data_IF_566512920069
#
_entry.id   IF_566512920069
#
_cell.length_a   1.000
_cell.length_b   1.000
_cell.length_c   1.000
_cell.angle_alpha   90.00
_cell.angle_beta   90.00
_cell.angle_gamma   90.00
#
_symmetry.space_group_name_H-M   'P 1'
#
loop_
_entity.id
_entity.type
_entity.pdbx_description
1 polymer ?
#
# COMPACT_ATOMS: atom_id res chain seq x y z
N UNK A 1 -17.50 -43.64 16.49
CA UNK A 1 -16.38 -43.30 16.60
C UNK A 1 -16.14 -42.02 15.17
N UNK A 2 -16.84 -41.31 15.92
CA UNK A 2 -16.88 -40.51 14.10
C UNK A 2 -15.98 -39.14 14.11
N UNK A 3 -14.59 -38.87 13.46
CA UNK A 3 -13.53 -37.94 13.92
C UNK A 3 -14.25 -36.99 12.80
N UNK A 4 -14.37 -35.79 13.09
CA UNK A 4 -15.33 -34.28 12.92
C UNK A 4 -14.10 -33.44 11.86
N UNK A 5 -14.00 -33.90 11.06
CA UNK A 5 -12.86 -33.03 10.33
C UNK A 5 -12.97 -31.38 10.01
N UNK A 6 -12.47 -30.74 11.11
CA UNK A 6 -12.36 -29.28 11.23
C UNK A 6 -11.82 -28.59 9.40
N UNK A 7 -12.70 -27.76 8.76
CA UNK A 7 -12.42 -27.20 7.73
C UNK A 7 -11.77 -25.93 7.95
N UNK A 8 -10.71 -25.97 7.71
CA UNK A 8 -9.76 -24.88 7.85
C UNK A 8 -10.35 -24.30 6.69
N UNK A 9 -11.08 -22.95 6.84
CA UNK A 9 -11.23 -22.14 5.79
C UNK A 9 -9.98 -21.42 5.65
N UNK A 10 -9.46 -21.34 4.58
CA UNK A 10 -8.26 -20.21 3.77
C UNK A 10 -8.65 -18.95 3.28
N UNK A 11 -8.85 -18.57 4.37
CA UNK A 11 -8.92 -16.54 4.01
C UNK A 11 -7.78 -16.06 2.90
N UNK A 12 -8.17 -15.91 1.87
CA UNK A 12 -7.19 -15.60 0.80
C UNK A 12 -7.63 -13.84 1.65
N UNK A 13 -6.33 -13.39 1.57
CA UNK A 13 -5.97 -11.92 1.93
C UNK A 13 -6.02 -11.32 0.52
N UNK A 14 -7.35 -10.75 0.31
CA UNK A 14 -7.24 -9.61 -1.01
C UNK A 14 -6.33 -8.61 -1.02
N UNK A 15 -5.92 -8.51 -1.92
CA UNK A 15 -4.87 -7.11 -2.14
C UNK A 15 -5.21 -6.14 -1.76
N UNK A 16 -6.70 -5.59 -2.05
CA UNK A 16 -7.21 -3.90 -1.10
C UNK A 16 -6.69 -4.60 0.58
N UNK A 17 -7.26 -5.60 0.91
CA UNK A 17 -6.44 -5.39 2.52
C UNK A 17 -5.22 -5.15 2.95
N UNK A 18 -4.13 -5.27 1.36
CA UNK A 18 -2.80 -5.52 1.19
C UNK A 18 -2.21 -3.86 1.25
N UNK A 19 -3.45 -3.33 0.26
CA UNK A 19 -3.38 -1.63 -0.30
C UNK A 19 -3.76 -0.85 0.84
N UNK A 20 -4.43 -1.54 1.79
CA UNK A 20 -5.40 -0.71 2.79
C UNK A 20 -4.06 -0.77 4.11
N UNK A 21 -3.20 -1.62 4.22
CA UNK A 21 -2.52 -1.82 5.22
C UNK A 21 -1.31 -1.24 4.52
N UNK A 22 -0.87 -1.09 3.22
CA UNK A 22 0.13 -0.36 2.68
C UNK A 22 -0.32 1.52 3.21
N UNK A 23 -1.62 1.41 2.58
CA UNK A 23 -1.82 3.39 2.65
C UNK A 23 -2.01 3.33 4.26
N UNK A 24 -2.45 2.54 4.94
CA UNK A 24 -2.62 3.26 6.69
C UNK A 24 -1.00 2.98 7.29
N UNK A 25 0.17 1.86 6.98
CA UNK A 25 1.45 2.39 6.93
C UNK A 25 2.03 3.84 6.47
N UNK A 26 1.69 3.72 5.70
CA UNK A 26 2.00 5.57 5.40
C UNK A 26 1.50 6.75 5.52
N UNK A 27 0.59 6.80 6.45
CA UNK A 27 -0.03 7.27 7.66
C UNK A 27 0.41 7.55 8.62
N UNK A 28 1.06 5.66 9.30
CA UNK A 28 1.33 5.53 10.55
C UNK A 28 2.72 6.34 10.65
N UNK A 29 3.95 6.09 9.22
CA UNK A 29 5.15 6.98 9.33
C UNK A 29 4.90 7.94 9.30
N UNK A 30 3.86 9.10 9.41
CA UNK A 30 4.17 10.41 8.99
C UNK A 30 3.86 10.64 10.52
N UNK A 31 3.31 10.06 11.38
CA UNK A 31 2.74 10.55 13.28
C UNK A 31 4.04 10.29 14.02
N UNK A 32 4.72 9.14 13.34
CA UNK A 32 5.48 8.51 14.71
C UNK A 32 6.95 9.64 14.96
N UNK A 33 7.54 10.29 14.05
CA UNK A 33 8.84 10.83 13.74
C UNK A 33 8.45 12.31 14.42
N UNK A 34 8.68 12.86 15.65
CA UNK A 34 9.06 14.16 15.91
C UNK A 34 10.35 14.66 15.47
N UNK A 35 10.78 15.00 14.37
CA UNK A 35 11.68 15.68 14.21
C UNK A 35 12.51 16.65 14.77
N UNK A 36 12.39 17.38 15.16
CA UNK A 36 12.27 19.03 15.66
C UNK A 36 13.27 19.00 16.90
N UNK A 37 13.68 17.72 17.38
CA UNK A 37 14.94 17.62 17.86
C UNK A 37 16.30 17.66 17.52
N UNK A 38 16.10 17.40 15.70
CA UNK A 38 17.78 16.71 15.43
C UNK A 38 18.07 17.78 14.87
N UNK A 39 17.42 18.59 14.49
CA UNK A 39 18.10 20.28 13.56
C UNK A 39 18.86 20.87 14.21
N UNK A 40 19.27 20.42 15.25
CA UNK A 40 19.82 21.83 16.36
C UNK A 40 21.74 21.34 16.19
N UNK A 41 22.02 20.48 15.44
CA UNK A 41 23.65 19.75 15.60
C UNK A 41 24.00 19.28 14.52
N UNK A 42 23.75 19.78 13.42
CA UNK A 42 24.38 20.03 12.02
C UNK A 42 25.97 20.41 11.49
N UNK A 43 26.88 19.24 11.96
CA UNK A 43 27.94 19.89 11.24
C UNK A 43 28.93 18.67 11.84
N UNK A 44 28.66 18.41 13.36
CA UNK A 44 30.20 17.20 13.23
C UNK A 44 29.60 15.75 13.84
N UNK A 45 28.30 15.43 13.30
CA UNK A 45 27.47 14.36 13.77
C UNK A 45 27.47 13.01 12.57
N UNK A 46 28.25 13.47 11.89
CA UNK A 46 28.13 12.15 10.46
C UNK A 46 28.76 11.29 10.24
N UNK A 47 30.06 11.48 10.82
CA UNK A 47 31.36 10.41 11.40
C UNK A 47 31.20 9.38 12.40
N UNK A 48 30.85 9.84 13.25
CA UNK A 48 30.21 9.29 14.66
C UNK A 48 29.53 7.99 14.49
N UNK A 49 28.24 8.51 14.21
CA UNK A 49 26.73 8.39 13.92
C UNK A 49 27.37 6.87 13.13
N UNK A 50 27.58 7.40 12.09
CA UNK A 50 28.06 6.05 11.33
C UNK A 50 29.52 5.29 11.23
N UNK A 51 29.87 4.92 12.25
CA UNK A 51 31.45 4.59 12.56
C UNK A 51 30.35 3.09 13.62
N UNK A 52 29.02 3.98 14.49
CA UNK A 52 28.78 3.06 15.66
C UNK A 52 27.10 2.91 15.38
N UNK A 53 27.07 2.81 14.23
CA UNK A 53 25.34 2.80 14.16
C UNK A 53 24.86 1.48 14.48
N UNK A 54 25.45 0.02 14.72
CA UNK A 54 24.62 -0.95 15.47
C UNK A 54 24.15 -0.82 16.77
N UNK A 55 25.35 -0.09 17.51
CA UNK A 55 25.26 0.12 18.78
C UNK A 55 23.89 1.34 19.36
N UNK A 56 23.97 2.46 18.30
CA UNK A 56 22.23 2.87 18.21
C UNK A 56 21.34 2.00 17.95
N UNK A 57 21.06 0.98 17.20
CA UNK A 57 20.30 0.14 16.55
C UNK A 57 19.73 -0.74 17.69
N UNK A 58 20.55 -1.21 18.59
CA UNK A 58 20.65 -1.81 19.55
C UNK A 58 19.98 -1.13 21.07
N UNK A 59 20.49 0.00 20.68
CA UNK A 59 19.48 0.94 22.03
C UNK A 59 18.21 0.58 22.38
N UNK A 60 17.92 0.60 23.81
CA UNK A 60 16.74 0.09 24.17
C UNK A 60 15.17 0.74 24.03
N UNK A 61 15.92 2.08 23.53
CA UNK A 61 14.67 2.78 23.70
C UNK A 61 14.42 2.69 21.93
N UNK A 62 15.43 2.31 21.07
CA UNK A 62 15.11 1.91 19.52
C UNK A 62 14.38 0.39 19.55
N UNK A 63 14.99 -0.47 19.99
CA UNK A 63 14.56 -1.40 20.10
C UNK A 63 12.91 -1.56 20.59
N UNK A 64 12.36 -0.68 21.84
CA UNK A 64 11.49 -0.47 22.17
C UNK A 64 10.36 -0.28 20.93
N UNK A 65 10.66 0.60 20.25
CA UNK A 65 9.90 1.59 19.52
C UNK A 65 9.97 0.90 18.14
N UNK A 66 10.78 0.27 18.02
CA UNK A 66 10.72 -0.97 16.84
C UNK A 66 9.42 -2.23 17.67
N UNK A 67 9.31 -2.87 18.57
CA UNK A 67 8.53 -3.90 19.38
C UNK A 67 7.27 -3.30 18.57
N UNK A 68 6.79 -1.87 19.42
CA UNK A 68 5.60 -1.02 19.24
C UNK A 68 5.10 -0.64 18.27
N UNK A 69 6.08 -0.41 17.05
CA UNK A 69 5.26 -0.21 15.18
C UNK A 69 5.08 -1.83 14.72
N UNK A 70 6.00 -2.89 15.24
CA UNK A 70 5.33 -4.23 14.84
C UNK A 70 4.23 -4.76 15.56
N UNK A 71 4.37 -4.91 16.85
CA UNK A 71 2.96 -4.95 17.34
C UNK A 71 2.10 -4.45 16.87
N UNK A 72 1.60 -3.01 16.35
CA UNK A 72 0.74 -2.22 16.09
C UNK A 72 0.09 -2.96 14.58
N UNK A 73 0.99 -3.13 14.01
CA UNK A 73 1.01 -4.12 12.36
C UNK A 73 0.03 -5.06 12.18
N UNK A 74 0.46 -5.96 13.44
CA UNK A 74 -0.39 -7.08 13.72
C UNK A 74 -0.07 -8.55 12.37
N UNK A 75 1.18 -8.24 12.40
CA UNK A 75 0.80 -9.44 11.09
C UNK A 75 1.11 -10.68 11.13
N UNK A 76 0.93 -11.33 10.49
CA UNK A 76 1.26 -12.95 10.67
C UNK A 76 2.62 -13.45 10.91
N UNK A 77 2.78 -14.91 12.07
CA UNK A 77 3.63 -15.56 11.96
C UNK A 77 4.44 -15.46 10.68
N UNK A 78 6.14 -15.56 10.83
CA UNK A 78 7.08 -16.17 9.76
C UNK A 78 6.54 -17.44 9.97
N UNK A 79 8.42 -18.35 9.61
CA UNK A 79 8.07 -19.90 9.52
C UNK A 79 8.16 -20.33 10.77
N UNK A 80 8.72 -19.52 11.52
CA UNK A 80 8.97 -20.11 13.80
C UNK A 80 7.32 -20.78 14.09
N UNK A 81 6.25 -19.88 13.17
CA UNK A 81 5.06 -19.87 13.54
C UNK A 81 4.65 -18.72 14.91
N UNK A 82 5.77 -18.37 15.37
CA UNK A 82 5.64 -17.24 16.43
C UNK A 82 4.54 -16.25 16.17
N UNK A 83 3.14 -15.75 17.01
CA UNK A 83 2.66 -14.85 16.78
C UNK A 83 3.12 -13.48 17.47
N UNK A 84 2.80 -12.26 16.82
CA UNK A 84 3.34 -11.16 17.84
C UNK A 84 2.73 -10.85 18.71
N UNK A 85 1.46 -11.41 19.24
CA UNK A 85 1.44 -11.44 20.83
C UNK A 85 2.29 -12.27 21.86
N UNK A 86 2.99 -13.27 21.21
CA UNK A 86 4.06 -14.01 21.86
C UNK A 86 5.36 -13.16 22.04
N UNK A 87 5.62 -12.49 21.11
CA UNK A 87 6.87 -11.27 20.85
C UNK A 87 7.72 -11.19 22.52
N UNK A 88 6.77 -10.00 23.27
CA UNK A 88 7.23 -9.64 24.04
C UNK A 88 7.28 -10.98 25.17
N UNK A 89 6.60 -12.13 25.46
CA UNK A 89 7.01 -12.88 26.62
C UNK A 89 8.75 -13.49 26.04
N UNK A 90 8.92 -13.86 25.14
CA UNK A 90 9.76 -13.66 24.24
C UNK A 90 11.41 -13.47 24.02
N UNK A 91 10.96 -12.19 24.22
CA UNK A 91 12.39 -10.75 24.34
C UNK A 91 12.55 -10.94 25.57
N UNK A 92 11.46 -11.02 26.59
CA UNK A 92 11.82 -11.00 28.08
C UNK A 92 13.03 -11.90 28.54
N UNK A 93 13.13 -12.78 28.19
CA UNK A 93 13.90 -14.14 28.30
C UNK A 93 15.31 -13.83 27.26
N UNK A 94 15.00 -13.26 26.02
CA UNK A 94 15.95 -13.83 25.44
C UNK A 94 16.83 -12.75 24.79
N UNK A 95 15.96 -11.43 25.09
CA UNK A 95 17.01 -10.01 24.52
C UNK A 95 18.10 -10.18 24.74
N UNK A 96 19.18 -10.45 26.29
CA UNK A 96 20.60 -9.86 26.12
C UNK A 96 20.97 -11.13 25.44
N UNK A 97 20.99 -12.52 25.22
CA UNK A 97 21.45 -12.98 24.38
C UNK A 97 21.51 -12.94 22.90
N UNK A 98 20.33 -12.50 22.64
CA UNK A 98 20.26 -12.27 21.16
C UNK A 98 21.08 -10.40 20.78
N UNK A 99 20.56 -9.86 21.70
CA UNK A 99 21.53 -8.82 21.94
C UNK A 99 23.17 -8.73 21.49
N UNK A 100 23.77 -9.97 22.47
CA UNK A 100 24.73 -10.26 22.15
C UNK A 100 25.76 -11.02 20.72
N UNK A 101 24.40 -11.59 20.69
CA UNK A 101 24.72 -12.48 19.09
C UNK A 101 24.87 -11.67 17.99
N UNK A 102 23.82 -10.34 17.93
CA UNK A 102 24.00 -9.50 16.72
C UNK A 102 25.34 -8.68 17.08
N UNK A 103 25.64 -8.28 17.99
CA UNK A 103 27.16 -7.50 18.77
C UNK A 103 28.02 -8.49 18.18
N UNK A 104 28.03 -9.71 18.59
CA UNK A 104 29.32 -10.23 18.32
C UNK A 104 29.34 -11.18 16.62
N UNK A 105 28.71 -10.76 15.83
CA UNK A 105 28.14 -10.40 14.50
C UNK A 105 27.69 -12.67 14.34
N UNK A 106 26.99 -13.24 14.94
CA UNK A 106 26.77 -14.28 15.31
C UNK A 106 25.21 -14.74 14.75
N UNK A 107 24.62 -13.64 14.79
CA UNK A 107 23.16 -13.62 14.31
C UNK A 107 23.10 -13.87 13.13
N UNK A 108 22.31 -15.03 12.85
CA UNK A 108 21.35 -15.77 11.69
C UNK A 108 19.71 -15.32 11.60
N UNK A 109 19.66 -14.54 10.49
CA UNK A 109 18.12 -13.94 10.21
C UNK A 109 17.59 -15.39 9.56
N UNK A 110 15.91 -15.78 10.41
CA UNK A 110 16.03 -16.76 9.86
C UNK A 110 15.28 -16.33 8.05
N UNK A 111 14.94 -17.64 7.16
CA UNK A 111 14.57 -17.53 5.95
C UNK A 111 13.05 -16.67 5.68
N UNK A 112 13.13 -15.94 4.92
CA UNK A 112 10.96 -15.38 4.84
C UNK A 112 10.46 -16.45 4.54
N UNK A 113 8.92 -16.81 5.08
CA UNK A 113 8.03 -17.54 4.87
C UNK A 113 7.29 -16.81 3.38
N UNK A 114 7.81 -17.55 2.06
CA UNK A 114 6.36 -17.26 0.86
C UNK A 114 5.07 -17.18 1.46
N UNK A 115 4.49 -15.92 0.86
CA UNK A 115 3.06 -15.45 0.28
C UNK A 115 2.62 -15.81 -0.93
N UNK A 116 2.24 -16.12 -1.65
CA UNK A 116 1.97 -15.95 -2.71
C UNK A 116 0.52 -14.82 -3.11
N UNK A 117 -0.16 -13.56 -3.76
CA UNK A 117 -0.33 -12.64 -3.52
C UNK A 117 -0.93 -12.81 -4.75
N UNK A 118 -2.32 -12.88 -5.62
CA UNK A 118 -2.98 -12.78 -7.07
C UNK A 118 -2.59 -11.30 -7.06
N UNK A 119 -1.92 -10.93 -8.69
CA UNK A 119 -1.76 -9.89 -9.48
C UNK A 119 -3.51 -9.50 -9.67
N UNK A 120 -3.48 -8.69 -10.68
CA UNK A 120 -4.48 -8.02 -11.66
C UNK A 120 -4.87 -8.56 -12.96
N UNK A 121 -3.71 -8.73 -13.28
CA UNK A 121 -3.29 -10.09 -14.45
C UNK A 121 -3.87 -11.75 -14.13
N UNK A 122 -4.69 -12.44 -14.65
CA UNK A 122 -4.94 -13.31 -14.24
C UNK A 122 -3.85 -14.63 -14.46
N UNK A 123 -3.60 -15.45 -13.33
CA UNK A 123 -2.53 -16.39 -13.44
C UNK A 123 -0.72 -15.84 -12.98
N UNK A 124 -0.92 -14.21 -12.69
CA UNK A 124 0.29 -13.66 -12.13
C UNK A 124 -0.16 -13.49 -10.56
N UNK A 125 1.30 -13.90 -10.25
CA UNK A 125 1.13 -13.99 -8.48
C UNK A 125 2.30 -13.06 -8.02
N UNK A 126 2.42 -11.53 -7.11
CA UNK A 126 2.97 -10.94 -6.13
C UNK A 126 3.51 -12.00 -4.79
N UNK A 127 5.15 -12.42 -5.05
CA UNK A 127 5.76 -13.11 -4.01
C UNK A 127 5.93 -12.48 -2.96
N UNK A 128 5.34 -12.67 -1.53
CA UNK A 128 5.49 -12.00 -0.20
C UNK A 128 6.87 -12.49 0.58
N UNK A 129 7.40 -12.52 1.10
CA UNK A 129 8.13 -12.59 2.08
C UNK A 129 7.77 -12.37 3.37
N UNK A 130 7.74 -13.34 4.04
CA UNK A 130 7.11 -12.50 5.88
C UNK A 130 8.28 -13.21 6.64
N UNK A 131 9.09 -12.08 6.83
CA UNK A 131 9.77 -12.42 8.46
C UNK A 131 9.23 -13.02 9.23
N UNK A 132 10.27 -13.83 10.61
CA UNK A 132 9.99 -13.80 11.69
C UNK A 132 9.61 -12.57 12.48
N UNK A 133 8.51 -12.92 13.98
CA UNK A 133 8.71 -11.59 14.15
C UNK A 133 9.89 -10.70 15.37
N UNK A 134 10.96 -11.69 15.65
CA UNK A 134 12.12 -11.17 15.97
C UNK A 134 12.79 -10.58 14.72
N UNK A 135 12.88 -11.26 13.53
CA UNK A 135 13.33 -10.82 12.50
C UNK A 135 13.01 -9.16 12.00
N UNK A 136 11.44 -8.74 12.26
CA UNK A 136 10.88 -7.92 11.99
C UNK A 136 11.37 -6.74 12.66
N UNK A 137 11.52 -6.97 13.89
CA UNK A 137 11.39 -5.82 14.96
C UNK A 137 13.44 -5.42 14.76
N UNK A 138 14.37 -6.40 14.72
CA UNK A 138 15.32 -5.83 14.37
C UNK A 138 15.39 -5.20 12.93
N UNK A 139 14.77 -5.71 11.82
CA UNK A 139 14.80 -5.00 10.66
C UNK A 139 13.93 -3.69 10.40
N UNK A 140 13.47 -3.40 11.44
CA UNK A 140 12.25 -2.17 12.18
C UNK A 140 13.28 -1.45 12.39
N UNK A 141 14.25 -1.79 13.90
CA UNK A 141 15.19 -0.99 14.28
C UNK A 141 16.45 -0.90 13.66
N UNK A 142 16.82 -1.03 12.34
CA UNK A 142 17.78 -0.87 11.33
C UNK A 142 17.20 0.06 10.58
N UNK A 143 16.18 -0.01 9.92
CA UNK A 143 15.05 0.83 9.16
C UNK A 143 14.90 2.41 10.09
N UNK A 144 15.10 2.53 11.27
CA UNK A 144 14.54 3.42 12.07
C UNK A 144 15.81 4.43 11.99
N UNK A 145 17.00 4.23 12.44
CA UNK A 145 18.80 4.68 12.68
C UNK A 145 18.40 4.62 11.02
N UNK A 146 18.49 4.13 10.15
CA UNK A 146 18.96 4.26 8.83
C UNK A 146 17.59 5.77 8.01
N UNK A 147 16.81 5.68 8.39
CA UNK A 147 16.10 6.50 7.69
C UNK A 147 16.62 8.01 7.82
N UNK A 148 16.57 8.42 8.81
CA UNK A 148 17.28 10.03 8.92
C UNK A 148 18.41 10.31 7.90
N UNK A 149 19.44 9.00 8.20
CA UNK A 149 20.53 9.20 7.55
C UNK A 149 20.57 9.35 5.65
N UNK A 150 19.60 8.28 5.12
CA UNK A 150 19.19 8.24 3.69
C UNK A 150 18.23 9.50 3.30
N UNK A 151 17.80 9.70 4.24
CA UNK A 151 16.11 10.96 4.20
C UNK A 151 17.07 12.24 3.60
N UNK A 152 17.83 12.12 3.70
CA UNK A 152 18.89 13.93 3.51
C UNK A 152 19.51 13.67 1.85
N UNK A 153 19.77 12.37 1.45
CA UNK A 153 20.73 11.99 0.68
C UNK A 153 19.44 11.81 -0.64
N UNK A 154 18.29 11.87 -0.18
CA UNK A 154 17.11 11.09 -1.55
C UNK A 154 16.39 12.36 -2.06
N UNK A 155 16.57 12.43 -3.14
CA UNK A 155 16.08 13.25 -4.42
C UNK A 155 14.07 13.66 -3.69
N UNK A 156 14.27 15.05 -4.34
CA UNK A 156 13.35 15.83 -3.96
C UNK A 156 12.19 15.30 -4.64
N UNK A 157 12.30 14.90 -5.75
CA UNK A 157 11.50 13.77 -7.07
C UNK A 157 10.94 12.61 -6.50
N UNK A 158 11.60 11.74 -5.63
CA UNK A 158 11.52 10.74 -4.96
C UNK A 158 10.52 10.60 -3.55
N UNK A 159 9.19 9.76 -3.88
CA UNK A 159 8.50 10.14 -3.07
C UNK A 159 7.71 8.69 -2.22
N UNK A 160 7.87 7.44 -2.97
CA UNK A 160 7.45 6.52 -2.29
C UNK A 160 8.21 6.08 -1.04
N UNK A 161 7.65 5.71 -0.12
CA UNK A 161 8.41 4.91 1.36
C UNK A 161 8.80 6.23 1.64
N UNK A 162 8.40 7.26 2.20
CA UNK A 162 9.84 7.90 2.76
C UNK A 162 8.48 8.87 3.60
N UNK A 163 9.11 9.29 4.63
CA UNK A 163 8.31 10.22 5.80
C UNK A 163 7.74 11.76 5.70
N UNK A 164 6.51 11.82 5.86
CA UNK A 164 5.70 13.18 5.29
C UNK A 164 5.85 13.25 3.64
N UNK A 165 6.19 11.92 3.08
CA UNK A 165 5.69 12.10 1.54
C UNK A 165 4.90 11.20 1.04
N UNK A 166 3.77 11.52 0.03
CA UNK A 166 2.86 10.24 -0.42
C UNK A 166 2.33 10.68 -1.48
N UNK A 167 1.73 9.65 -2.02
CA UNK A 167 1.24 9.98 -3.46
C UNK A 167 0.33 10.96 -4.12
N UNK A 168 -0.11 11.56 -3.26
CA UNK A 168 -0.90 13.20 -3.15
C UNK A 168 0.49 14.28 -4.05
N UNK A 169 1.22 14.04 -3.09
CA UNK A 169 2.64 15.13 -3.49
C UNK A 169 3.39 14.44 -4.77
N UNK A 170 3.31 13.36 -4.90
CA UNK A 170 3.95 12.91 -6.24
C UNK A 170 3.27 12.93 -7.43
N UNK A 171 1.98 13.11 -7.13
CA UNK A 171 0.46 13.36 -8.09
C UNK A 171 0.75 15.28 -8.95
N UNK A 172 0.64 15.92 -7.32
CA UNK A 172 0.99 17.28 -7.31
C UNK A 172 2.32 17.66 -8.74
N UNK A 173 2.97 16.92 -8.18
CA UNK A 173 4.53 17.43 -8.92
C UNK A 173 4.08 16.62 -10.49
N UNK A 174 3.77 15.70 -10.17
CA UNK A 174 3.35 15.15 -11.69
C UNK A 174 2.60 16.44 -12.57
N UNK A 175 1.38 16.77 -11.95
CA UNK A 175 0.68 17.99 -12.66
C UNK A 175 1.50 19.36 -13.12
N UNK A 176 2.06 19.52 -12.01
CA UNK A 176 3.35 20.82 -12.29
C UNK A 176 3.56 21.04 -12.81
N UNK A 177 4.48 19.95 -13.23
CA UNK A 177 5.71 19.47 -14.79
C UNK A 177 4.31 19.08 -16.09
N UNK A 178 3.32 18.72 -15.75
CA UNK A 178 2.59 18.72 -16.90
C UNK A 178 2.31 20.26 -17.03
N UNK A 179 1.88 20.98 -16.58
CA UNK A 179 1.56 22.35 -16.81
C UNK A 179 2.65 23.19 -16.83
N UNK A 180 3.83 22.96 -16.66
CA UNK A 180 5.53 23.66 -17.60
C UNK A 180 5.40 23.01 -18.89
N UNK A 181 4.76 22.40 -19.80
CA UNK A 181 4.62 22.30 -20.84
C UNK A 181 5.59 20.72 -20.83
N UNK A 182 5.78 20.17 -20.30
CA UNK A 182 6.41 18.62 -19.78
C UNK A 182 5.32 17.56 -20.02
N UNK A 183 4.77 17.30 -20.84
CA UNK A 183 3.78 16.55 -21.32
C UNK A 183 4.00 15.16 -22.18
N UNK A 184 5.30 14.82 -22.48
CA UNK A 184 5.62 13.59 -22.87
C UNK A 184 5.85 12.57 -21.56
N UNK A 185 5.92 11.67 -21.68
CA UNK A 185 6.38 10.82 -20.36
C UNK A 185 6.94 9.84 -20.95
N UNK A 186 8.38 9.01 -20.27
CA UNK A 186 8.36 8.13 -20.40
C UNK A 186 7.98 7.46 -19.13
N UNK A 187 7.05 6.33 -18.87
CA UNK A 187 6.52 5.52 -17.94
C UNK A 187 7.43 4.10 -18.03
N UNK A 188 8.25 4.13 -16.77
CA UNK A 188 9.33 3.05 -16.71
C UNK A 188 8.67 2.09 -15.80
N UNK A 189 8.39 0.73 -16.09
CA UNK A 189 8.35 0.03 -15.18
C UNK A 189 10.06 -1.09 -15.04
N UNK A 190 10.59 -1.24 -13.85
CA UNK A 190 11.70 -2.33 -13.84
C UNK A 190 10.76 -3.79 -13.41
N UNK A 191 11.51 -4.32 -14.62
CA UNK A 191 10.89 -6.02 -14.49
C UNK A 191 11.39 -6.87 -12.94
N UNK A 192 9.86 -6.79 -12.24
CA UNK A 192 10.44 -7.64 -10.92
C UNK A 192 11.97 -7.22 -9.80
N UNK A 193 11.68 -5.95 -10.11
CA UNK A 193 12.60 -4.92 -9.24
C UNK A 193 13.00 -5.66 -7.85
N UNK A 194 12.14 -5.79 -6.67
CA UNK A 194 12.94 -6.73 -5.56
C UNK A 194 13.09 -8.34 -5.89
N UNK A 195 12.92 -8.80 -6.90
CA UNK A 195 13.10 -10.11 -7.43
C UNK A 195 14.61 -10.17 -7.76
N UNK A 196 14.79 -9.38 -8.73
CA UNK A 196 16.22 -8.84 -9.78
C UNK A 196 17.24 -7.98 -9.34
N UNK A 197 16.91 -7.27 -8.06
CA UNK A 197 18.02 -6.58 -7.76
C UNK A 197 19.32 -7.35 -7.24
N UNK A 198 20.64 -6.72 -7.79
CA UNK A 198 21.95 -6.96 -7.89
C UNK A 198 22.28 -6.83 -6.06
N UNK A 199 22.32 -8.19 -4.89
CA UNK A 199 22.78 -7.99 -3.13
C UNK A 199 24.28 -7.43 -3.61
N UNK A 200 25.49 -7.40 -4.19
CA UNK A 200 26.92 -6.72 -4.09
C UNK A 200 26.03 -5.63 -4.27
N UNK A 201 25.59 -4.99 -5.42
CA UNK A 201 25.43 -3.77 -5.80
C UNK A 201 24.85 -2.75 -4.72
N UNK A 202 23.94 -3.46 -4.22
CA UNK A 202 22.92 -2.89 -3.06
C UNK A 202 23.98 -2.78 -1.77
N UNK A 203 24.86 -3.69 -1.52
CA UNK A 203 25.87 -3.52 -0.35
C UNK A 203 26.78 -2.61 -0.61
N UNK A 204 27.42 -2.53 -2.31
CA UNK A 204 28.37 -1.47 -2.52
C UNK A 204 27.48 0.13 -2.11
N UNK A 205 26.61 0.66 -3.05
CA UNK A 205 25.97 1.57 -2.70
C UNK A 205 25.72 2.11 -0.74
N UNK A 206 25.33 1.25 0.14
CA UNK A 206 25.34 1.33 1.38
C UNK A 206 26.54 1.91 1.77
N UNK A 207 27.52 1.10 1.56
CA UNK A 207 28.67 1.30 2.19
C UNK A 207 29.36 2.36 1.83
N UNK A 208 28.69 3.07 0.81
CA UNK A 208 29.16 4.68 0.28
C UNK A 208 28.98 5.51 1.70
N UNK A 209 27.61 5.49 2.48
CA UNK A 209 26.99 6.26 3.39
C UNK A 209 27.73 5.39 4.86
N UNK A 210 27.57 3.86 5.11
CA UNK A 210 27.64 3.31 6.71
C UNK A 210 28.99 3.00 6.21
N UNK A 211 29.79 3.25 7.57
CA UNK A 211 30.92 3.33 7.79
C UNK A 211 31.16 1.71 8.83
N UNK A 212 29.95 1.16 9.47
CA UNK A 212 29.81 0.53 10.34
C UNK A 212 29.66 -1.03 9.79
N UNK A 213 30.89 -1.49 9.63
CA UNK A 213 30.77 -3.07 8.92
C UNK A 213 30.04 -4.39 9.22
N UNK A 214 29.72 -4.02 10.72
CA UNK A 214 28.71 -4.66 11.46
C UNK A 214 27.41 -4.49 11.06
N UNK A 215 26.75 -4.00 10.79
CA UNK A 215 25.67 -2.83 10.34
C UNK A 215 25.66 -3.84 8.47
N UNK A 216 26.59 -3.41 7.74
CA UNK A 216 26.54 -4.29 6.62
C UNK A 216 26.42 -5.88 6.33
N UNK A 217 27.35 -5.87 7.30
CA UNK A 217 26.78 -7.43 7.79
C UNK A 217 25.33 -8.27 7.82
N UNK A 218 24.95 -7.37 9.09
CA UNK A 218 23.59 -7.81 9.09
C UNK A 218 22.95 -7.63 8.26
N UNK A 219 23.03 -6.82 7.90
CA UNK A 219 21.28 -6.53 6.17
C UNK A 219 22.08 -7.54 5.04
N UNK A 220 23.30 -7.59 4.94
CA UNK A 220 23.45 -8.35 4.22
C UNK A 220 23.53 -9.95 4.21
N UNK A 221 23.59 -10.84 5.33
CA UNK A 221 22.73 -11.78 6.29
C UNK A 221 21.19 -11.77 5.83
N UNK A 222 20.26 -10.31 6.07
CA UNK A 222 18.86 -10.46 6.00
C UNK A 222 18.95 -10.81 4.42
N UNK A 223 19.53 -10.28 3.45
CA UNK A 223 19.01 -10.41 1.97
C UNK A 223 19.80 -11.93 1.49
N UNK A 224 20.09 -12.71 2.24
CA UNK A 224 21.06 -14.26 2.12
C UNK A 224 20.06 -14.87 2.66
N UNK A 225 19.20 -14.41 3.76
CA UNK A 225 18.80 -15.72 4.95
C UNK A 225 17.86 -16.28 4.39
N UNK A 226 17.48 -16.63 2.74
CA UNK A 226 16.55 -17.82 2.02
C UNK A 226 14.95 -17.11 1.97
N UNK A 227 14.43 -18.33 1.67
CA UNK A 227 12.88 -18.29 1.40
C UNK A 227 12.15 -19.86 1.51
N UNK A 228 11.69 -19.42 2.05
CA UNK A 228 10.84 -21.07 2.41
C UNK A 228 9.14 -20.71 1.76
N UNK A 229 9.54 -21.57 0.53
CA UNK A 229 8.15 -21.87 -0.67
C UNK A 229 7.46 -23.52 -0.11
N UNK A 230 6.29 -23.31 -0.06
CA UNK A 230 5.61 -24.53 0.47
C UNK A 230 6.72 -26.13 1.18
N UNK A 231 7.26 -25.40 1.96
CA UNK A 231 8.13 -26.00 3.06
C UNK A 231 9.25 -26.41 2.35
N UNK A 232 10.00 -25.96 1.36
CA UNK A 232 11.12 -26.35 0.82
C UNK A 232 12.02 -24.81 1.03
N UNK A 233 13.18 -24.98 1.15
CA UNK A 233 14.11 -23.84 1.46
C UNK A 233 14.70 -23.61 -0.03
N UNK A 234 14.84 -21.89 -0.15
CA UNK A 234 15.19 -21.79 -1.79
C UNK A 234 16.72 -20.33 -1.00
N UNK A 235 17.53 -21.04 -1.93
CA UNK A 235 18.46 -19.54 -1.53
C UNK A 235 18.25 -18.33 -2.13
N UNK A 236 18.43 -16.77 -1.23
CA UNK A 236 18.78 -15.98 -2.28
C UNK A 236 19.79 -15.59 -2.30
N UNK A 237 20.62 -15.62 -3.75
CA UNK A 237 21.42 -14.92 -3.75
C UNK A 237 21.38 -13.61 -4.74
N UNK A 238 20.09 -13.37 -5.18
CA UNK A 238 19.79 -12.09 -5.67
C UNK A 238 18.69 -11.78 -5.36
N UNK A 239 18.58 -10.88 -5.25
CA UNK A 239 17.19 -10.03 -4.92
C UNK A 239 16.93 -9.66 -3.49
N UNK A 240 15.60 -8.99 -3.08
CA UNK A 240 15.67 -8.66 -1.42
C UNK A 240 14.31 -8.84 -1.11
N UNK A 241 13.86 -10.11 -0.01
CA UNK A 241 12.87 -10.11 -0.06
C UNK A 241 11.58 -8.92 0.31
N UNK A 242 10.52 -9.07 -0.55
CA UNK A 242 9.11 -8.32 -0.54
C UNK A 242 8.67 -8.71 0.84
N UNK A 243 8.45 -7.48 1.55
CA UNK A 243 8.05 -7.41 2.84
C UNK A 243 7.75 -7.36 4.07
N UNK A 244 9.57 -7.46 4.75
CA UNK A 244 10.14 -7.24 5.78
C UNK A 244 10.21 -5.46 5.78
N UNK A 245 10.35 -4.91 7.18
CA UNK A 245 10.10 -3.70 7.36
C UNK A 245 11.40 -2.96 6.50
N UNK A 246 12.76 -3.31 6.60
CA UNK A 246 14.04 -2.67 5.78
C UNK A 246 13.90 -2.86 4.39
N UNK A 247 13.13 -3.43 3.81
CA UNK A 247 12.76 -3.68 2.08
C UNK A 247 12.36 -2.71 1.20
N UNK A 248 11.68 -1.46 1.90
CA UNK A 248 11.43 -0.53 1.15
C UNK A 248 11.71 1.08 1.66
N UNK A 249 12.77 0.92 2.03
CA UNK A 249 14.53 1.75 2.22
C UNK A 249 15.39 1.01 1.75
N UNK A 250 16.12 0.14 1.01
CA UNK A 250 16.75 -0.45 0.87
C UNK A 250 16.82 0.06 -1.05
N UNK A 251 15.44 -0.90 -1.10
CA UNK A 251 14.98 0.04 -2.64
C UNK A 251 14.88 1.42 -3.19
N UNK A 252 14.48 2.08 -2.02
CA UNK A 252 14.71 4.03 -1.86
C UNK A 252 16.27 3.96 -2.34
N UNK A 253 17.09 3.49 -1.63
CA UNK A 253 18.80 3.20 -1.61
C UNK A 253 19.12 2.80 -2.94
N UNK A 254 18.59 1.78 -3.29
CA UNK A 254 19.20 1.24 -4.74
C UNK A 254 18.82 2.63 -5.66
N UNK A 255 17.41 2.80 -5.68
CA UNK A 255 16.75 3.32 -6.68
C UNK A 255 17.02 5.28 -6.47
N UNK A 256 17.74 5.30 -5.40
CA UNK A 256 18.30 6.96 -5.46
C UNK A 256 19.82 7.27 -6.42
N UNK A 257 20.73 6.22 -6.93
CA UNK A 257 21.18 6.19 -7.64
C UNK A 257 20.65 6.95 -9.03
N UNK A 258 20.00 6.17 -9.65
CA UNK A 258 19.03 6.36 -10.53
C UNK A 258 18.16 8.01 -10.54
N UNK A 259 17.85 8.21 -9.68
CA UNK A 259 17.11 9.37 -9.22
C UNK A 259 18.65 10.74 -9.47
N UNK A 260 19.76 10.67 -8.73
CA UNK A 260 21.03 11.02 -9.04
C UNK A 260 21.66 11.50 -10.29
N UNK A 261 21.40 10.26 -11.13
CA UNK A 261 21.54 10.15 -12.73
C UNK A 261 20.77 11.18 -13.73
N UNK A 262 19.20 10.69 -13.23
CA UNK A 262 18.33 11.70 -14.02
C UNK A 262 18.19 13.26 -13.74
N UNK A 263 18.93 13.79 -11.99
CA UNK A 263 19.07 14.96 -11.61
C UNK A 263 20.19 15.46 -12.50
N UNK A 264 21.47 14.34 -12.95
CA UNK A 264 22.76 15.52 -13.36
C UNK A 264 22.54 15.16 -14.87
N UNK A 265 21.31 14.59 -15.58
CA UNK A 265 21.16 14.65 -16.86
C UNK A 265 19.97 15.88 -16.91
N UNK A 266 19.90 16.35 -15.91
CA UNK A 266 18.90 17.77 -16.27
C UNK A 266 17.09 17.33 -16.18
N UNK A 267 16.88 15.84 -16.10
CA UNK A 267 16.01 15.60 -16.29
C UNK A 267 14.67 15.87 -15.38
N UNK A 268 13.71 16.56 -15.33
CA UNK A 268 12.63 16.21 -14.52
C UNK A 268 11.95 14.91 -14.46
N UNK A 269 11.58 14.70 -12.99
CA UNK A 269 10.64 13.22 -13.17
C UNK A 269 10.64 13.00 -11.75
N UNK A 270 9.02 12.29 -11.80
CA UNK A 270 8.95 11.85 -10.37
C UNK A 270 8.58 10.22 -10.45
N UNK A 271 9.24 10.23 -9.03
CA UNK A 271 9.47 8.36 -8.87
C UNK A 271 8.50 8.16 -7.64
N UNK A 272 7.66 7.09 -7.54
CA UNK A 272 7.09 6.54 -6.25
C UNK A 272 7.36 5.36 -6.04
N UNK A 273 8.02 4.94 -5.43
CA UNK A 273 9.02 3.57 -5.04
C UNK A 273 9.77 2.92 -6.65
N UNK A 274 9.30 2.16 -7.17
CA UNK A 274 9.69 1.44 -8.45
C UNK A 274 9.18 1.99 -9.28
N UNK A 275 7.97 2.57 -9.32
CA UNK A 275 7.24 3.53 -10.49
C UNK A 275 7.96 4.62 -10.80
N UNK A 276 8.63 4.92 -12.27
CA UNK A 276 9.54 6.01 -12.26
C UNK A 276 8.45 6.51 -13.73
N UNK A 277 8.65 7.95 -13.68
CA UNK A 277 8.17 8.90 -14.65
C UNK A 277 8.58 10.26 -15.29
N UNK A 278 9.34 9.73 -16.22
CA UNK A 278 10.36 11.04 -16.43
C UNK A 278 9.41 11.58 -17.66
N UNK A 279 9.61 12.94 -18.10
CA UNK A 279 8.92 14.45 -18.24
C UNK A 279 9.70 15.07 -19.35
N UNK A 280 9.27 15.27 -20.85
CA UNK A 280 9.47 15.66 -21.51
C UNK A 280 8.90 16.56 -22.14
N UNK A 281 9.29 17.42 -23.04
CA UNK A 281 8.51 18.32 -23.84
C UNK A 281 8.07 17.99 -25.09
N UNK A 282 8.56 16.94 -25.87
CA UNK A 282 8.21 16.62 -27.03
C UNK A 282 8.51 14.94 -26.72
N UNK A 283 7.87 13.91 -27.76
CA UNK A 283 7.60 12.27 -27.77
C UNK A 283 9.61 12.19 -28.20
N UNK A 284 9.75 12.59 -29.53
CA UNK A 284 11.02 12.41 -29.73
C UNK A 284 12.30 12.54 -28.69
N UNK A 285 12.20 13.96 -27.50
CA UNK A 285 13.19 14.41 -26.68
C UNK A 285 12.89 12.95 -25.20
N UNK A 286 11.44 12.01 -25.52
CA UNK A 286 11.21 11.11 -24.27
C UNK A 286 12.01 9.72 -25.10
N UNK A 287 11.61 9.68 -26.22
CA UNK A 287 12.11 8.40 -26.93
C UNK A 287 13.44 8.46 -26.91
N UNK A 288 14.54 9.49 -26.72
CA UNK A 288 15.86 9.62 -26.75
C UNK A 288 16.42 9.65 -25.15
N UNK A 289 15.39 10.06 -24.43
CA UNK A 289 15.72 10.18 -22.91
C UNK A 289 15.58 8.49 -22.90
N UNK A 290 14.64 7.75 -23.09
CA UNK A 290 14.68 6.45 -22.71
C UNK A 290 15.70 5.42 -23.39
N UNK A 291 15.87 5.64 -24.30
CA UNK A 291 17.39 4.83 -25.04
C UNK A 291 18.63 5.17 -24.11
N UNK A 292 18.69 6.34 -24.01
CA UNK A 292 19.74 6.61 -23.02
C UNK A 292 19.88 6.11 -21.62
N UNK A 293 18.84 6.29 -20.78
CA UNK A 293 18.68 5.91 -19.35
C UNK A 293 18.90 4.24 -19.40
N UNK A 294 18.52 3.63 -20.25
CA UNK A 294 18.17 2.06 -20.42
C UNK A 294 19.71 1.38 -19.99
N UNK A 295 20.58 1.82 -20.64
CA UNK A 295 22.28 1.34 -20.65
C UNK A 295 22.65 1.62 -19.05
N UNK A 296 22.08 2.64 -18.94
CA UNK A 296 22.56 3.03 -16.95
C UNK A 296 21.86 2.02 -16.53
N UNK A 297 20.70 1.89 -16.59
CA UNK A 297 19.83 1.34 -15.49
C UNK A 297 20.27 -0.47 -15.54
N UNK A 298 20.94 -0.73 -16.80
CA UNK A 298 21.03 -2.03 -16.79
C UNK A 298 22.46 -2.18 -16.60
N UNK A 299 23.61 -1.70 -17.05
CA UNK A 299 25.05 -1.63 -16.96
C UNK A 299 25.63 -1.13 -16.17
N UNK A 300 24.93 -0.31 -15.26
CA UNK A 300 25.66 0.14 -13.81
C UNK A 300 25.06 -0.10 -12.31
N UNK A 301 23.60 -0.07 -12.57
CA UNK A 301 22.61 -1.00 -11.49
C UNK A 301 22.38 -2.21 -11.81
N UNK A 302 22.47 -2.70 -12.95
CA UNK A 302 22.37 -4.18 -13.12
C UNK A 302 20.62 -4.76 -12.86
N UNK A 303 19.88 -3.94 -12.93
CA UNK A 303 18.22 -3.66 -13.05
C UNK A 303 17.99 -3.98 -14.29
N UNK A 304 17.04 -4.58 -14.87
CA UNK A 304 16.13 -4.84 -15.85
C UNK A 304 14.83 -4.23 -15.96
N UNK A 305 14.70 -3.06 -17.37
CA UNK A 305 13.84 -3.10 -17.37
C UNK A 305 13.00 -3.69 -18.09
N UNK A 306 11.49 -3.47 -18.23
CA UNK A 306 10.62 -4.24 -18.65
C UNK A 306 9.85 -3.56 -19.72
N UNK A 307 11.10 -3.82 -21.02
CA UNK A 307 10.27 -3.15 -22.40
C UNK A 307 8.91 -3.31 -23.04
N UNK A 308 8.41 -4.45 -21.87
CA UNK A 308 6.77 -4.69 -22.94
C UNK A 308 5.71 -3.72 -22.07
N UNK A 309 6.34 -3.27 -20.87
CA UNK A 309 5.56 -1.88 -19.80
C UNK A 309 5.62 -0.68 -20.01
N UNK A 310 7.40 -0.41 -20.27
CA UNK A 310 7.60 0.62 -20.55
C UNK A 310 7.25 1.47 -21.99
N UNK A 311 6.67 2.47 -21.57
CA UNK A 311 6.36 2.88 -22.97
C UNK A 311 6.45 4.41 -22.63
N UNK A 312 6.78 5.35 -24.08
CA UNK A 312 6.41 6.47 -24.42
C UNK A 312 5.25 7.42 -24.43
N UNK A 313 4.55 8.09 -23.95
CA UNK A 313 3.54 8.66 -23.90
C UNK A 313 2.73 9.80 -23.74
N UNK A 314 1.91 10.49 -24.52
CA UNK A 314 1.22 11.97 -23.98
C UNK A 314 0.92 11.55 -22.29
N UNK A 315 0.78 12.16 -21.26
CA UNK A 315 0.71 11.95 -20.26
C UNK A 315 -0.91 11.64 -19.67
N UNK A 316 -1.97 12.14 -20.74
CA UNK A 316 -3.29 11.82 -20.65
C UNK A 316 -3.64 10.89 -21.13
N UNK A 317 -2.42 9.68 -21.52
CA UNK A 317 -3.04 7.95 -21.94
C UNK A 317 -2.19 7.51 -20.73
N UNK A 318 -1.54 8.51 -20.05
CA UNK A 318 -0.52 7.11 -18.62
C UNK A 318 -1.40 7.26 -17.56
N UNK A 319 -1.78 6.05 -16.90
CA UNK A 319 -2.29 5.68 -15.51
C UNK A 319 -1.10 5.51 -14.79
N UNK A 320 -0.92 6.80 -13.60
CA UNK A 320 -0.10 6.29 -12.18
C UNK A 320 -0.90 6.76 -11.14
N UNK A 321 -0.28 5.97 -10.07
CA UNK A 321 -1.04 5.61 -9.05
C UNK A 321 -2.49 5.71 -9.06
N UNK A 322 -2.83 5.39 -10.11
CA UNK A 322 -4.71 5.07 -10.12
C UNK A 322 -5.27 5.90 -10.81
N UNK A 323 -4.46 7.03 -10.58
CA UNK A 323 -4.77 8.33 -11.62
C UNK A 323 -4.81 8.22 -13.16
N UNK A 324 -5.35 9.49 -13.60
CA UNK A 324 -5.36 9.43 -15.32
C UNK A 324 -5.26 11.14 -15.71
N UNK A 325 -4.59 11.24 -16.34
CA UNK A 325 -4.59 13.21 -16.17
C UNK A 325 -5.22 13.44 -17.43
N UNK A 326 -5.57 14.83 -17.48
CA UNK A 326 -6.33 14.87 -18.66
C UNK A 326 -6.36 16.96 -18.18
N UNK A 327 -6.14 17.40 -19.75
CA UNK A 327 -6.77 18.84 -19.76
C UNK A 327 -7.52 19.71 -19.95
N UNK A 328 -8.15 21.06 -18.95
CA UNK A 328 -8.83 21.22 -18.97
C UNK A 328 -8.74 22.93 -18.90
N UNK A 329 -8.78 23.54 -20.13
CA UNK A 329 -9.03 25.22 -19.66
C UNK A 329 -7.42 25.58 -20.16
N UNK A 330 -6.61 24.71 -20.06
CA UNK A 330 -4.95 25.17 -20.42
C UNK A 330 -4.26 24.25 -19.16
N UNK A 331 -4.63 23.66 -18.12
CA UNK A 331 -4.31 22.85 -16.81
C UNK A 331 -4.63 21.60 -16.95
N UNK A 332 -3.37 21.11 -16.30
CA UNK A 332 -3.50 19.45 -16.13
C UNK A 332 -4.77 19.28 -14.82
N UNK A 333 -5.46 18.22 -15.37
CA UNK A 333 -6.12 17.78 -13.81
C UNK A 333 -6.40 15.98 -13.63
N UNK A 334 -6.66 15.83 -13.03
CA UNK A 334 -7.17 14.49 -12.50
C UNK A 334 -8.39 13.68 -12.83
N UNK A 335 -8.46 12.57 -13.37
CA UNK A 335 -9.41 11.41 -13.02
C UNK A 335 -8.96 10.08 -12.35
N UNK A 336 -10.18 9.55 -11.97
CA UNK A 336 -9.70 7.93 -11.26
C UNK A 336 -9.86 7.75 -12.68
N UNK A 337 -8.42 5.99 -12.72
CA UNK A 337 -8.48 5.49 -13.80
C UNK A 337 -9.39 4.32 -14.04
N UNK A 338 -9.92 4.04 -15.24
CA UNK A 338 -10.86 2.94 -15.28
C UNK A 338 -11.35 1.54 -14.45
N UNK A 339 -9.79 1.14 -14.53
CA UNK A 339 -9.76 -0.19 -13.70
C UNK A 339 -9.43 0.33 -12.12
N UNK A 340 -8.93 1.44 -11.68
CA UNK A 340 -9.82 1.88 -10.65
C UNK A 340 -11.12 2.38 -9.90
N UNK A 341 -11.77 2.44 -11.01
CA UNK A 341 -13.10 2.55 -10.68
C UNK A 341 -14.25 1.04 -10.69
N UNK A 342 -13.59 0.30 -11.43
CA UNK A 342 -14.06 -1.06 -11.63
C UNK A 342 -13.63 -2.04 -10.16
N UNK A 343 -12.30 -1.88 -10.05
CA UNK A 343 -11.82 -2.64 -8.50
C UNK A 343 -13.00 -1.61 -7.72
N UNK A 344 -13.23 -0.69 -6.86
CA UNK A 344 -14.25 0.37 -6.36
C UNK A 344 -15.62 -0.59 -6.64
N UNK A 345 -16.62 -0.60 -7.83
CA UNK A 345 -17.92 -1.35 -7.67
C UNK A 345 -17.40 -2.33 -7.65
N UNK A 346 -16.15 -3.23 -8.20
CA UNK A 346 -16.32 -4.77 -7.83
C UNK A 346 -16.17 -4.89 -6.01
N UNK A 347 -15.33 -3.98 -5.31
CA UNK A 347 -15.48 -3.90 -3.99
C UNK A 347 -16.76 -3.81 -3.18
N UNK A 348 -17.48 -2.83 -4.04
CA UNK A 348 -19.25 -2.28 -3.34
C UNK A 348 -19.99 -3.41 -3.58
N UNK A 349 -19.86 -4.41 -4.55
CA UNK A 349 -20.47 -5.30 -5.22
C UNK A 349 -20.10 -6.50 -4.02
N UNK A 350 -19.05 -6.59 -3.32
CA UNK A 350 -18.84 -7.94 -2.74
C UNK A 350 -18.89 -7.73 -0.92
N UNK A 351 -19.04 -6.18 -0.59
CA UNK A 351 -19.44 -5.60 0.60
C UNK A 351 -20.93 -5.36 0.77
N UNK A 352 -21.68 -5.35 -0.59
CA UNK A 352 -23.26 -5.30 -0.66
C UNK A 352 -23.92 -7.01 -1.31
N UNK A 353 -23.47 -7.59 -1.28
CA UNK A 353 -23.51 -9.17 -1.50
C UNK A 353 -24.43 -9.28 -0.51
N UNK A 354 -25.74 -9.89 -1.35
CA UNK A 354 -26.57 -10.62 -1.00
C UNK A 354 -27.04 -11.90 0.01
N UNK A 355 -25.83 -12.37 -0.31
CA UNK A 355 -25.87 -13.97 -0.20
C UNK A 355 -24.16 -14.70 0.90
N UNK A 356 -23.96 -13.06 1.20
CA UNK A 356 -22.35 -12.93 2.40
C UNK A 356 -23.55 -13.02 3.56
N UNK A 357 -23.39 -14.30 4.61
CA UNK A 357 -23.54 -14.38 5.89
C UNK A 357 -23.21 -13.00 6.54
N UNK A 358 -22.81 -12.08 6.64
CA UNK A 358 -22.10 -10.88 7.57
C UNK A 358 -23.34 -10.46 8.69
N UNK A 359 -23.23 -9.92 9.83
CA UNK A 359 -24.24 -8.91 10.32
C UNK A 359 -24.45 -7.83 9.14
N UNK A 360 -25.74 -6.67 9.79
CA UNK A 360 -25.50 -5.19 9.17
C UNK A 360 -24.33 -4.33 10.14
N UNK A 361 -24.45 -4.65 10.91
CA UNK A 361 -23.42 -3.86 11.49
C UNK A 361 -22.00 -3.65 11.30
N UNK A 362 -21.54 -5.04 10.99
CA UNK A 362 -20.43 -5.50 10.30
C UNK A 362 -19.77 -4.84 9.18
N UNK A 363 -21.56 -5.02 8.18
CA UNK A 363 -21.04 -4.70 6.65
C UNK A 363 -20.90 -3.28 7.01
N UNK A 364 -22.16 -2.84 7.52
CA UNK A 364 -21.88 -1.05 7.60
C UNK A 364 -20.26 -0.26 8.21
N UNK A 365 -19.88 -1.33 8.78
CA UNK A 365 -18.60 -0.35 9.54
C UNK A 365 -17.78 -1.02 8.16
N UNK A 366 -17.11 -2.21 7.45
CA UNK A 366 -16.41 -1.95 6.68
C UNK A 366 -16.95 -0.84 5.26
N UNK A 367 -18.06 -1.04 5.10
CA UNK A 367 -18.85 -0.44 3.78
C UNK A 367 -18.00 1.03 3.98
N UNK A 368 -18.18 1.60 5.68
CA UNK A 368 -17.91 3.14 6.08
C UNK A 368 -16.46 2.93 5.76
N UNK A 369 -15.61 2.39 6.03
CA UNK A 369 -14.26 2.14 6.62
C UNK A 369 -13.68 2.04 4.80
N UNK A 370 -14.40 1.22 3.82
CA UNK A 370 -13.60 1.26 2.36
C UNK A 370 -13.86 2.39 1.83
N UNK A 371 -15.44 3.24 1.91
CA UNK A 371 -15.59 4.06 0.85
C UNK A 371 -14.94 5.59 1.46
N UNK A 372 -14.64 5.83 2.95
CA UNK A 372 -13.42 6.65 3.70
C UNK A 372 -12.30 6.49 2.79
N UNK A 373 -11.98 5.19 2.75
CA UNK A 373 -10.34 5.54 2.56
C UNK A 373 -10.07 5.36 1.18
N UNK A 374 -11.40 5.10 0.06
CA UNK A 374 -11.52 5.22 -1.31
C UNK A 374 -11.25 6.69 -1.64
N UNK A 375 -11.94 7.57 -0.79
CA UNK A 375 -12.65 8.69 -1.49
C UNK A 375 -11.05 9.59 -0.95
N UNK A 376 -10.71 9.44 0.38
CA UNK A 376 -9.27 10.20 0.85
C UNK A 376 -8.16 9.89 -0.25
N UNK A 377 -8.17 8.77 -1.00
CA UNK A 377 -7.12 8.41 -2.06
C UNK A 377 -7.45 8.95 -3.15
N UNK A 378 -8.39 8.94 -3.45
CA UNK A 378 -8.93 9.76 -4.83
C UNK A 378 -9.28 10.93 -4.91
N UNK A 379 -9.23 11.57 -3.66
CA UNK A 379 -9.53 13.28 -3.88
C UNK A 379 -9.30 14.12 -4.49
N UNK A 380 -8.17 14.05 -4.98
CA UNK A 380 -7.62 14.72 -6.47
C UNK A 380 -8.34 14.62 -7.84
N UNK A 381 -8.94 13.45 -7.49
CA UNK A 381 -9.60 13.36 -8.89
C UNK A 381 -11.48 14.18 -9.19
N UNK A 382 -11.25 15.12 -10.37
CA UNK A 382 -12.68 15.28 -10.52
C UNK A 382 -13.53 14.15 -10.70
N UNK A 383 -14.29 14.02 -9.57
CA UNK A 383 -15.11 12.50 -9.74
C UNK A 383 -16.90 13.05 -9.16
N UNK A 384 -17.20 14.00 -8.72
CA UNK A 384 -18.36 14.49 -8.27
C UNK A 384 -19.55 13.45 -9.34
N UNK A 385 -19.73 13.62 -10.95
CA UNK A 385 -20.75 12.91 -10.90
C UNK A 385 -20.37 11.40 -11.21
N UNK A 386 -18.97 10.82 -10.91
CA UNK A 386 -18.57 9.21 -10.84
C UNK A 386 -19.27 8.64 -9.07
N UNK A 387 -19.06 9.61 -8.32
CA UNK A 387 -19.44 9.70 -6.68
C UNK A 387 -20.97 9.46 -7.20
N UNK A 388 -21.68 9.99 -7.33
CA UNK A 388 -23.82 10.34 -7.41
C UNK A 388 -23.66 9.35 -7.87
N UNK A 389 -23.39 9.02 -9.50
CA UNK A 389 -24.25 7.44 -10.00
C UNK A 389 -23.85 6.13 -9.33
N UNK A 390 -22.22 6.65 -8.11
CA UNK A 390 -21.91 5.23 -7.64
C UNK A 390 -22.77 5.23 -6.30
N UNK A 391 -23.25 6.12 -5.92
CA UNK A 391 -24.00 5.95 -4.82
C UNK A 391 -25.94 5.96 -4.87
N UNK A 392 -26.16 6.13 -6.04
CA UNK A 392 -27.48 6.04 -6.45
C UNK A 392 -27.31 4.34 -6.41
N UNK A 393 -26.12 4.13 -7.52
CA UNK A 393 -26.10 2.31 -7.54
C UNK A 393 -26.04 1.49 -6.29
N UNK A 394 -24.91 2.12 -5.58
CA UNK A 394 -24.80 1.24 -4.34
C UNK A 394 -26.24 1.09 -3.01
N UNK A 395 -26.78 2.57 -2.45
CA UNK A 395 -28.67 2.39 -1.92
C UNK A 395 -29.29 1.57 -2.66
N UNK A 396 -29.08 1.22 -3.84
CA UNK A 396 -30.28 0.53 -4.71
C UNK A 396 -29.92 -0.72 -3.81
N UNK A 397 -28.22 -1.41 -4.21
CA UNK A 397 -27.70 -2.23 -3.42
C UNK A 397 -28.28 -3.06 -2.25
N UNK A 398 -28.06 -1.64 -1.43
CA UNK A 398 -28.09 -1.81 -0.05
C UNK A 398 -29.42 -2.09 0.25
N UNK A 399 -30.43 -1.46 -0.46
CA UNK A 399 -32.14 -1.91 -0.30
C UNK A 399 -31.89 -3.33 -0.77
N UNK A 400 -31.29 -3.96 -1.65
CA UNK A 400 -32.01 -5.24 -2.08
C UNK A 400 -31.60 -6.38 -1.10
N UNK A 401 -30.28 -5.75 0.08
CA UNK A 401 -29.69 -6.89 0.90
C UNK A 401 -30.66 -6.92 1.63
N UNK A 402 -31.11 -5.21 2.23
CA UNK A 402 -32.24 -5.30 3.64
C UNK A 402 -33.69 -6.25 2.99
N UNK A 403 -34.12 -6.02 1.87
CA UNK A 403 -35.34 -6.73 1.26
C UNK A 403 -34.95 -8.21 1.28
N UNK A 404 -33.88 -8.91 1.02
CA UNK A 404 -33.48 -10.24 1.24
C UNK A 404 -33.74 -10.91 2.45
N UNK A 405 -32.81 -9.53 3.38
CA UNK A 405 -33.41 -10.31 5.19
C UNK A 405 -34.71 -10.43 5.58
N UNK A 406 -35.31 -9.45 5.23
CA UNK A 406 -36.65 -9.93 5.63
C UNK A 406 -37.49 -10.85 4.78
N UNK A 407 -37.24 -12.31 5.13
CA UNK A 407 -37.48 -13.29 4.38
C UNK A 407 -38.66 -13.28 4.28
N UNK A 408 -39.76 -13.61 5.51
CA UNK A 408 -40.76 -13.73 5.75
C UNK A 408 -41.89 -12.57 5.87
N UNK A 409 -43.09 -12.76 5.32
CA UNK A 409 -44.03 -11.81 4.70
C UNK A 409 -44.16 -10.92 6.15
N UNK A 410 -44.36 -11.57 7.40
CA UNK A 410 -44.74 -10.96 8.20
C UNK A 410 -43.52 -9.85 8.67
N UNK A 411 -42.20 -10.16 8.48
CA UNK A 411 -41.16 -9.81 8.99
C UNK A 411 -40.96 -8.04 7.88
N UNK A 412 -41.33 -8.72 6.62
CA UNK A 412 -41.78 -7.37 5.28
C UNK A 412 -42.41 -6.40 5.76
N UNK A 413 -43.91 -7.06 6.72
CA UNK A 413 -44.73 -5.96 6.75
C UNK A 413 -44.03 -4.71 8.21
N UNK A 414 -43.89 -5.99 8.87
CA UNK A 414 -43.09 -5.32 10.44
C UNK A 414 -42.62 -3.36 10.30
N UNK A 415 -41.13 -4.31 9.01
CA UNK A 415 -40.26 -3.52 9.01
C UNK A 415 -40.66 -2.51 7.78
N UNK A 416 -41.58 -2.89 7.13
CA UNK A 416 -42.02 -1.55 6.46
C UNK A 416 -43.30 -0.41 7.75
N UNK A 417 -44.34 -1.02 8.21
CA UNK A 417 -44.62 -0.13 9.11
C UNK A 417 -43.42 0.58 10.16
N UNK A 418 -42.72 -0.15 10.29
CA UNK A 418 -41.38 0.83 11.22
C UNK A 418 -41.06 1.79 10.65
N UNK A 419 -40.95 1.87 8.78
CA UNK A 419 -40.90 2.99 8.25
C UNK A 419 -41.41 3.87 7.58
N UNK A 420 -42.65 3.94 8.19
CA UNK A 420 -43.84 5.01 8.58
C UNK A 420 -44.82 4.55 7.17
N UNK A 421 -45.26 3.34 6.56
CA UNK A 421 -45.95 2.96 5.78
C UNK A 421 -47.26 2.73 6.30
N UNK A 422 -48.34 3.27 5.62
CA UNK A 422 -49.79 2.96 5.87
C UNK A 422 -49.98 1.01 5.80
N UNK A 423 -51.09 1.00 6.76
CA UNK A 423 -51.23 -0.62 6.86
C UNK A 423 -51.43 -1.56 5.61
N UNK A 424 -52.51 -1.35 4.62
CA UNK A 424 -52.69 -1.33 3.39
C UNK A 424 -51.78 -1.57 2.32
N UNK A 425 -50.80 -0.42 2.23
CA UNK A 425 -49.87 -0.58 1.53
C UNK A 425 -48.42 -1.23 1.65
N UNK A 426 -48.11 -1.41 3.06
CA UNK A 426 -47.32 -2.27 3.62
C UNK A 426 -47.62 -4.09 3.46
N UNK A 427 -48.95 -4.18 3.40
CA UNK A 427 -49.38 -5.26 3.51
C UNK A 427 -49.22 -5.84 1.72
N UNK A 428 -49.14 -5.00 0.92
CA UNK A 428 -48.98 -5.07 -0.15
C UNK A 428 -47.86 -5.51 -1.54
N UNK A 429 -46.98 -4.65 -0.53
CA UNK A 429 -45.62 -4.56 -0.79
C UNK A 429 -45.05 -5.57 -0.04
N UNK A 430 -45.57 -6.17 1.11
CA UNK A 430 -44.74 -7.31 2.06
C UNK A 430 -44.85 -8.73 1.61
N UNK A 431 -46.44 -8.65 0.63
CA UNK A 431 -46.46 -10.09 -0.49
C UNK A 431 -45.98 -9.48 -1.64
N UNK A 432 -45.43 -9.01 -2.18
CA UNK A 432 -44.90 -8.85 -3.37
C UNK A 432 -43.90 -9.81 -3.99
N UNK A 433 -44.29 -10.52 -5.19
CA UNK A 433 -43.34 -11.35 -5.88
C UNK A 433 -42.49 -10.89 -6.59
N UNK A 434 -42.04 -9.95 -6.82
CA UNK A 434 -40.81 -8.69 -7.53
C UNK A 434 -39.91 -8.84 -7.19
N UNK A 435 -39.05 -9.33 -7.77
CA UNK A 435 -37.58 -9.64 -7.72
C UNK A 435 -36.59 -8.57 -6.77
N UNK A 436 -35.72 -9.52 -6.01
CA UNK A 436 -35.24 -7.82 -5.10
C UNK A 436 -34.55 -6.75 -5.68
N UNK A 437 -34.07 -6.61 -6.76
CA UNK A 437 -33.67 -5.21 -7.28
C UNK A 437 -35.26 -4.75 -8.40
N UNK A 438 -36.14 -5.09 -8.67
CA UNK A 438 -37.34 -4.43 -8.29
C UNK A 438 -37.74 -4.00 -7.59
N UNK A 439 -37.82 -4.72 -6.64
CA UNK A 439 -38.09 -3.77 -5.32
C UNK A 439 -38.12 -3.16 -4.41
N UNK A 440 -35.76 -3.22 -4.50
CA UNK A 440 -35.26 -1.76 -4.08
C UNK A 440 -35.42 -0.66 -4.91
N UNK A 441 -36.10 -0.62 -5.68
CA UNK A 441 -36.00 0.40 -6.42
C UNK A 441 -37.64 0.62 -5.87
N UNK A 442 -38.52 0.18 -5.72
CA UNK A 442 -40.01 0.71 -5.11
C UNK A 442 -39.41 0.85 -3.55
N UNK A 443 -38.70 0.52 -2.73
CA UNK A 443 -37.88 1.04 -1.13
C UNK A 443 -37.32 2.05 -1.68
N UNK A 444 -37.15 2.81 -2.68
CA UNK A 444 -36.24 3.99 -2.47
C UNK A 444 -37.27 5.54 -2.21
N UNK A 445 -38.39 4.96 -2.26
CA UNK A 445 -39.47 6.21 -0.98
C UNK A 445 -39.24 6.19 0.02
N UNK A 446 -39.39 5.20 0.10
CA UNK A 446 -39.90 4.62 1.57
C UNK A 446 -38.50 3.98 2.51
N UNK A 447 -37.54 3.29 2.17
CA UNK A 447 -36.33 3.27 2.77
C UNK A 447 -35.15 4.39 2.28
N UNK A 448 -35.39 6.11 2.62
CA UNK A 448 -34.61 6.70 2.02
C UNK A 448 -33.29 6.76 1.86
N UNK A 449 -32.57 7.45 1.06
CA UNK A 449 -31.60 8.06 1.74
C UNK A 449 -31.07 8.51 2.91
N UNK A 450 -31.83 9.34 3.21
CA UNK A 450 -31.79 9.65 4.82
C UNK A 450 -31.72 8.18 5.71
N UNK A 451 -32.45 7.23 5.60
CA UNK A 451 -32.69 6.30 6.68
C UNK A 451 -31.20 5.66 6.50
N UNK A 452 -30.80 4.78 4.98
CA UNK A 452 -29.79 4.57 4.54
C UNK A 452 -28.20 5.38 5.55
N UNK A 453 -28.64 6.97 5.05
CA UNK A 453 -27.06 7.51 5.87
C UNK A 453 -27.14 7.18 7.66
N UNK A 454 -28.49 7.10 8.18
CA UNK A 454 -28.71 6.97 9.87
C UNK A 454 -28.20 5.53 9.80
N UNK A 455 -27.97 4.53 9.41
CA UNK A 455 -27.85 3.24 9.37
C UNK A 455 -26.56 3.24 9.43
N UNK A 456 -25.21 4.48 8.96
CA UNK A 456 -23.73 4.39 8.77
C UNK A 456 -23.76 4.09 7.85
N UNK A 457 -24.49 4.07 6.34
CA UNK A 457 -23.53 4.03 5.00
C UNK A 457 -23.74 5.05 4.72
N UNK A 458 -22.23 6.32 4.84
CA UNK A 458 -21.71 6.79 4.44
C UNK A 458 -22.13 7.46 3.17
N UNK A 459 -22.04 7.77 2.16
CA UNK A 459 -22.24 9.03 0.94
C UNK A 459 -20.59 8.97 0.20
N UNK A 460 -20.79 8.66 -0.65
CA UNK A 460 -18.99 8.83 -1.61
C UNK A 460 -19.17 9.97 -2.10
N UNK A 461 -20.23 10.77 -2.50
CA UNK A 461 -20.57 12.58 -2.72
C UNK A 461 -20.11 13.06 -1.84
N UNK A 462 -20.88 12.89 -0.61
CA UNK A 462 -21.20 13.90 0.36
C UNK A 462 -19.88 13.65 1.44
N UNK A 463 -19.29 12.65 1.42
CA UNK A 463 -17.99 12.63 2.35
C UNK A 463 -16.51 13.71 1.22
N UNK A 464 -16.85 13.10 -0.55
CA UNK A 464 -15.78 13.90 -1.14
C UNK A 464 -16.18 15.27 -1.02
N UNK A 465 -17.06 15.92 -1.11
CA UNK A 465 -17.40 17.15 -0.49
C UNK A 465 -16.58 17.69 0.41
N UNK A 466 -16.86 17.27 1.76
CA UNK A 466 -16.39 17.50 2.74
C UNK A 466 -14.85 17.30 3.20
N UNK A 467 -14.21 16.45 2.45
CA UNK A 467 -12.72 16.51 2.26
C UNK A 467 -11.81 17.16 0.99
N UNK A 468 -13.12 18.28 0.29
CA UNK A 468 -12.17 18.51 -0.47
C UNK A 468 -12.58 20.40 -0.05
N UNK A 469 -13.46 20.54 1.09
CA UNK A 469 -13.96 22.04 1.31
C UNK A 469 -12.66 22.01 2.50
N UNK A 470 -12.31 21.52 2.73
CA UNK A 470 -11.06 21.12 3.68
C UNK A 470 -9.58 20.89 3.40
#
# INVERSE_FOLDING_TARGET
MNVTESRFKNRQLHIEDYLQMVSAEQKEYAEVFDYSKITEKSGVITDYWTNNLLDLILRKDNLNNAYKQVKKNKGKGGIDGMQVDELLPFLRENQESLIQEIRGGKYKPNPVRRVEIPKETKGEFRKLGVPTVVDRVIQQAIAQELTPIFEEQFSENSFGFRPKRGAHDALRQCQQNANDGYVYVVDMDLEKFFDTVSQSKLIEVLSRTIKDGRVISLIHKYLNAGVVANGKFERTEIGMPQGGPLSPLLSNIMLNELDKELERRGHRFVRYADDCMIFCKSRKSAERTLENIIPFIEGKLFLKVNRKKTEVAHISKVKYLGYTFYSYKGRCRFRVHAKSVDKMRNKIRELTDRNKGISNAEREKKYQDYVRGWVEYFRLADMKNLLKKTDEWARRRIRAVYWKQWKKIKTKYRMLKALGLEHWKAKELACSRKGYWRMAKVLNQIFSNRIIAKLGYTSMLDYYLTVCEN
#
